data_IF_139963550554
#
_entry.id   IF_139963550554
#
_cell.length_a   1.000
_cell.length_b   1.000
_cell.length_c   1.000
_cell.angle_alpha   90.00
_cell.angle_beta   90.00
_cell.angle_gamma   90.00
#
_symmetry.space_group_name_H-M   'P 1'
#
loop_
_entity.id
_entity.type
_entity.pdbx_description
1 polymer ?
#
# COMPACT_ATOMS: atom_id res chain seq x y z
N UNK A 1 31.87 20.32 -29.51
CA UNK A 1 30.55 21.26 -29.49
C UNK A 1 29.23 20.88 -29.70
N UNK A 2 28.37 21.19 -28.66
CA UNK A 2 26.95 20.53 -29.05
C UNK A 2 26.32 22.18 -28.78
N UNK A 3 25.36 22.06 -29.95
CA UNK A 3 24.71 23.72 -30.12
C UNK A 3 23.45 23.45 -31.09
N UNK A 4 22.42 23.92 -30.78
CA UNK A 4 21.30 24.44 -31.43
C UNK A 4 21.11 25.08 -32.63
N UNK A 5 20.93 24.69 -33.86
CA UNK A 5 20.46 25.20 -34.87
C UNK A 5 18.97 25.35 -35.00
N UNK A 6 18.55 26.19 -35.99
CA UNK A 6 17.25 26.69 -36.40
C UNK A 6 17.35 26.61 -37.99
N UNK A 7 16.44 25.44 -38.74
CA UNK A 7 16.15 25.64 -39.81
C UNK A 7 15.54 26.80 -40.43
N UNK A 8 15.62 26.45 -41.89
CA UNK A 8 14.98 27.57 -42.89
C UNK A 8 12.91 27.28 -42.55
N UNK A 9 12.72 26.21 -42.00
CA UNK A 9 11.35 25.89 -41.68
C UNK A 9 11.04 26.40 -39.87
N UNK A 10 11.84 26.72 -39.34
CA UNK A 10 11.91 27.21 -38.01
C UNK A 10 12.12 25.96 -37.36
N UNK A 11 12.04 24.75 -37.63
CA UNK A 11 12.64 23.68 -36.56
C UNK A 11 13.97 23.64 -35.85
N UNK A 12 14.10 23.61 -34.75
CA UNK A 12 15.01 23.40 -33.75
C UNK A 12 15.86 21.81 -33.87
N UNK A 13 17.39 22.04 -34.25
CA UNK A 13 18.06 20.91 -34.57
C UNK A 13 18.96 20.96 -32.72
N UNK A 14 19.29 20.15 -32.60
CA UNK A 14 20.51 19.58 -31.81
C UNK A 14 21.44 19.12 -32.57
N UNK A 15 22.77 19.62 -32.59
CA UNK A 15 23.69 19.00 -33.86
C UNK A 15 25.30 19.11 -32.51
N UNK A 16 26.26 18.02 -32.82
CA UNK A 16 27.01 17.99 -32.55
C UNK A 16 28.33 18.63 -33.62
N UNK A 17 29.35 19.62 -33.15
CA UNK A 17 30.07 19.36 -34.29
C UNK A 17 31.38 19.35 -33.64
N UNK A 18 32.42 18.82 -35.00
CA UNK A 18 33.99 18.87 -33.97
C UNK A 18 34.80 18.98 -35.28
N UNK A 19 35.62 20.15 -35.04
CA UNK A 19 36.43 20.42 -36.32
C UNK A 19 38.23 20.32 -35.93
N UNK A 20 38.90 20.09 -36.91
CA UNK A 20 40.58 20.11 -36.43
C UNK A 20 40.76 21.61 -37.60
N UNK A 21 41.79 21.86 -37.48
CA UNK A 21 42.83 22.52 -38.69
C UNK A 21 43.79 22.24 -38.90
N UNK A 22 43.71 21.95 -40.26
CA UNK A 22 45.41 21.67 -41.11
C UNK A 22 45.71 22.32 -41.29
N UNK A 23 46.88 22.49 -40.92
CA UNK A 23 48.25 23.77 -40.94
C UNK A 23 48.96 23.79 -41.80
N UNK A 24 49.86 24.39 -42.96
CA UNK A 24 50.83 24.13 -43.72
C UNK A 24 52.04 24.36 -43.06
N UNK A 25 53.11 23.81 -43.73
CA UNK A 25 54.48 24.20 -43.26
C UNK A 25 55.22 24.63 -42.40
N UNK A 26 54.36 26.17 -42.92
CA UNK A 26 54.75 27.63 -42.19
C UNK A 26 53.98 27.82 -41.33
N UNK A 27 53.31 26.56 -40.76
CA UNK A 27 52.35 26.99 -39.55
C UNK A 27 50.72 27.47 -39.36
N UNK A 28 51.00 28.11 -40.95
CA UNK A 28 49.15 28.58 -41.24
C UNK A 28 48.67 27.92 -41.43
N UNK A 29 47.27 28.36 -40.71
CA UNK A 29 45.80 26.99 -41.19
C UNK A 29 45.32 27.22 -42.72
N UNK A 30 45.72 25.88 -43.35
CA UNK A 30 45.64 25.39 -44.62
C UNK A 30 44.31 25.19 -45.17
N UNK A 31 43.06 24.18 -43.99
CA UNK A 31 42.39 24.40 -44.57
C UNK A 31 41.58 24.19 -43.05
N UNK A 32 40.22 23.51 -42.61
CA UNK A 32 39.38 23.19 -41.84
C UNK A 32 38.46 22.15 -41.78
N UNK A 33 38.65 20.83 -41.36
CA UNK A 33 38.27 19.95 -41.51
C UNK A 33 36.53 19.24 -40.40
N UNK A 34 36.07 19.39 -40.71
CA UNK A 34 34.86 19.28 -39.20
C UNK A 34 33.44 18.47 -39.83
N UNK A 35 33.54 17.96 -38.78
CA UNK A 35 31.88 16.85 -39.21
C UNK A 35 30.20 17.50 -38.25
N UNK A 36 29.39 17.79 -38.98
CA UNK A 36 28.08 17.93 -37.79
C UNK A 36 26.91 17.08 -38.06
N UNK A 37 27.02 16.33 -36.45
CA UNK A 37 26.02 15.11 -36.94
C UNK A 37 25.24 15.66 -35.87
N UNK A 38 23.83 15.83 -36.78
CA UNK A 38 22.24 15.74 -35.88
C UNK A 38 21.98 14.71 -34.75
N UNK A 39 21.98 15.46 -33.72
CA UNK A 39 21.63 14.81 -31.84
C UNK A 39 20.30 15.46 -31.45
N UNK A 40 19.23 15.16 -32.49
CA UNK A 40 18.30 15.65 -31.93
C UNK A 40 17.56 14.33 -31.14
N UNK A 41 17.14 14.06 -32.41
CA UNK A 41 16.27 12.52 -31.50
C UNK A 41 17.27 11.94 -30.61
N UNK A 42 18.61 11.78 -30.26
CA UNK A 42 19.19 11.00 -29.27
C UNK A 42 18.95 12.37 -28.04
N UNK A 43 18.83 13.89 -28.06
CA UNK A 43 18.64 14.20 -26.89
C UNK A 43 16.80 14.55 -26.49
N UNK A 44 16.36 14.35 -27.42
CA UNK A 44 14.40 13.92 -27.60
C UNK A 44 14.53 12.75 -26.66
N UNK A 45 15.51 12.06 -26.92
CA UNK A 45 14.97 10.54 -26.28
C UNK A 45 15.51 10.52 -24.37
N UNK A 46 16.79 10.90 -24.78
CA UNK A 46 17.53 11.54 -23.22
C UNK A 46 16.46 12.01 -22.20
N UNK A 47 15.95 13.14 -23.05
CA UNK A 47 14.75 14.45 -21.80
C UNK A 47 13.72 13.36 -21.94
N UNK A 48 12.97 12.66 -22.71
CA UNK A 48 11.98 11.88 -22.60
C UNK A 48 12.10 10.67 -21.11
N UNK A 49 13.62 10.16 -21.39
CA UNK A 49 14.05 9.06 -20.15
C UNK A 49 13.59 9.87 -19.05
N UNK A 50 15.07 11.02 -18.52
CA UNK A 50 14.76 11.94 -17.49
C UNK A 50 13.51 12.21 -16.79
N UNK A 51 12.43 12.95 -17.67
CA UNK A 51 10.99 13.38 -17.49
C UNK A 51 10.63 12.24 -16.48
N UNK A 52 10.60 10.85 -17.48
CA UNK A 52 9.82 10.08 -16.77
C UNK A 52 10.40 9.34 -15.60
N UNK A 53 11.83 8.91 -15.32
CA UNK A 53 12.12 9.25 -14.34
C UNK A 53 12.00 10.03 -13.03
N UNK A 54 12.32 11.28 -13.60
CA UNK A 54 11.71 12.06 -12.12
C UNK A 54 10.42 12.15 -12.13
N UNK A 55 9.34 11.69 -12.98
CA UNK A 55 8.07 11.65 -12.26
C UNK A 55 7.70 10.42 -11.93
N UNK A 56 8.41 9.17 -11.98
CA UNK A 56 8.35 7.84 -10.99
C UNK A 56 8.85 8.32 -10.03
N UNK A 57 10.24 8.84 -9.92
CA UNK A 57 10.94 8.82 -8.58
C UNK A 57 9.70 10.38 -7.73
N UNK A 58 8.73 10.90 -7.59
CA UNK A 58 8.20 12.02 -7.44
C UNK A 58 6.94 11.47 -6.82
N UNK A 59 6.39 10.30 -7.64
CA UNK A 59 5.59 9.23 -7.41
C UNK A 59 5.45 8.27 -6.26
N UNK A 60 6.90 7.84 -5.85
CA UNK A 60 7.51 6.59 -5.12
C UNK A 60 8.07 7.92 -3.85
N UNK A 61 8.52 9.28 -4.28
CA UNK A 61 8.47 9.87 -2.82
C UNK A 61 7.22 10.72 -2.24
N UNK A 62 6.04 10.95 -2.76
CA UNK A 62 4.75 11.04 -2.55
C UNK A 62 3.79 10.25 -1.69
N UNK A 63 4.38 9.45 -2.15
CA UNK A 63 3.46 7.95 -1.46
C UNK A 63 3.17 7.77 -0.05
N UNK A 64 2.11 8.17 0.86
CA UNK A 64 1.95 7.63 2.12
C UNK A 64 2.76 5.91 2.58
N UNK A 65 3.14 5.11 1.75
CA UNK A 65 3.82 3.77 2.23
C UNK A 65 4.83 3.95 1.75
N UNK A 66 5.68 3.37 3.06
CA UNK A 66 7.21 3.09 2.66
C UNK A 66 7.24 2.37 1.55
N UNK A 67 8.52 2.55 1.21
CA UNK A 67 9.12 1.65 -0.09
C UNK A 67 10.31 1.35 1.24
N UNK A 68 10.72 -0.01 0.68
CA UNK A 68 11.80 -0.78 0.99
C UNK A 68 12.40 -1.74 0.20
N UNK A 69 13.82 -1.78 -0.23
CA UNK A 69 14.45 -2.48 -0.94
C UNK A 69 15.74 -3.14 -0.29
N UNK A 70 15.13 -4.91 -0.95
CA UNK A 70 16.40 -5.75 -0.20
C UNK A 70 17.42 -6.00 -1.24
N UNK A 71 17.96 -6.49 -1.00
CA UNK A 71 19.29 -7.02 -1.86
C UNK A 71 19.64 -8.76 -1.43
N UNK A 72 19.53 -9.89 -1.51
CA UNK A 72 19.73 -11.20 -2.13
C UNK A 72 20.55 -11.54 -0.77
N UNK A 73 21.29 -10.84 0.00
CA UNK A 73 21.71 -11.14 1.61
C UNK A 73 20.77 -10.52 2.15
N UNK A 74 19.19 -10.27 2.10
CA UNK A 74 18.27 -9.42 2.98
C UNK A 74 19.10 -7.95 3.60
N UNK A 75 20.03 -7.52 2.39
CA UNK A 75 20.22 -6.06 3.24
C UNK A 75 19.21 -4.79 2.82
N UNK A 76 18.97 -4.02 3.59
CA UNK A 76 18.21 -2.82 3.40
C UNK A 76 19.19 -2.06 1.63
N UNK A 77 18.80 -1.79 0.28
CA UNK A 77 18.92 -0.54 -0.39
C UNK A 77 18.19 -0.06 -0.69
N UNK A 78 17.05 0.30 -0.50
CA UNK A 78 16.60 1.94 -0.68
C UNK A 78 15.45 1.68 0.71
N UNK A 79 15.59 3.16 1.01
CA UNK A 79 14.52 3.74 1.88
C UNK A 79 14.25 5.08 1.54
N UNK A 80 12.73 4.99 0.91
CA UNK A 80 12.11 6.35 0.61
C UNK A 80 11.53 7.00 2.14
N UNK A 81 11.24 8.29 2.11
CA UNK A 81 10.71 9.29 2.71
C UNK A 81 9.27 8.68 3.80
N UNK A 82 8.41 8.07 3.24
CA UNK A 82 7.55 7.40 3.85
C UNK A 82 7.97 5.85 4.89
N UNK A 83 8.64 5.29 4.68
CA UNK A 83 10.03 4.82 5.50
C UNK A 83 10.03 5.31 6.54
N UNK A 84 10.99 5.91 6.43
CA UNK A 84 11.80 7.07 7.42
C UNK A 84 10.28 7.57 8.71
N UNK A 85 8.81 7.83 8.28
CA UNK A 85 8.00 8.62 9.06
C UNK A 85 7.32 7.38 10.09
N UNK A 86 6.97 6.50 9.04
CA UNK A 86 6.62 5.05 9.64
C UNK A 86 7.61 4.32 10.29
N UNK A 87 8.87 3.84 10.16
CA UNK A 87 9.80 3.47 11.28
C UNK A 87 10.68 4.69 12.17
N UNK A 88 10.74 5.35 11.63
CA UNK A 88 11.81 6.30 12.50
C UNK A 88 12.78 6.57 11.93
N UNK A 89 13.47 5.90 11.27
CA UNK A 89 15.18 5.51 10.88
C UNK A 89 15.02 6.51 9.50
N UNK A 90 16.33 7.54 9.43
CA UNK A 90 16.78 8.11 8.24
C UNK A 90 16.96 6.84 7.40
N UNK A 91 16.82 7.18 6.75
CA UNK A 91 17.42 6.57 5.03
C UNK A 91 19.35 5.97 5.11
N UNK A 92 19.75 7.21 5.61
CA UNK A 92 21.49 6.50 5.95
C UNK A 92 21.51 5.78 7.51
N UNK A 93 20.93 5.12 8.16
CA UNK A 93 20.84 4.43 9.55
C UNK A 93 20.15 3.36 8.78
N UNK A 94 19.57 3.11 7.90
CA UNK A 94 18.65 2.23 7.36
C UNK A 94 19.53 1.34 6.56
N UNK A 95 19.76 1.78 5.33
CA UNK A 95 21.20 1.22 4.01
C UNK A 95 22.31 0.67 5.12
N UNK A 96 22.05 -0.69 4.28
CA UNK A 96 22.85 -1.26 4.81
C UNK A 96 22.81 -2.58 6.29
N UNK A 97 21.61 -2.01 6.59
CA UNK A 97 20.97 -2.95 7.72
C UNK A 97 20.82 -4.13 7.40
N UNK A 98 20.57 -4.99 8.14
CA UNK A 98 19.27 -6.14 8.29
C UNK A 98 18.10 -5.97 8.72
N UNK A 99 16.61 -6.10 8.50
CA UNK A 99 15.81 -5.71 8.93
C UNK A 99 15.64 -6.90 10.55
N UNK A 100 16.13 -7.37 10.45
CA UNK A 100 16.28 -8.51 12.06
C UNK A 100 17.18 -7.25 13.05
N UNK A 101 16.43 -6.83 14.55
CA UNK A 101 17.10 -5.88 15.27
C UNK A 101 17.16 -4.92 14.65
N UNK A 102 16.45 -4.37 13.62
CA UNK A 102 16.49 -3.41 13.26
C UNK A 102 15.06 -2.72 13.13
N UNK A 103 14.32 -2.90 12.43
CA UNK A 103 12.40 -2.84 11.81
C UNK A 103 11.96 -4.33 12.47
N UNK A 104 12.32 -5.20 12.61
CA UNK A 104 12.07 -6.88 13.00
C UNK A 104 12.49 -7.34 14.48
N UNK A 105 11.47 -7.47 15.27
CA UNK A 105 11.79 -8.43 16.42
C UNK A 105 12.51 -9.67 16.40
N UNK A 106 13.69 -9.63 16.74
CA UNK A 106 14.44 -10.78 16.92
C UNK A 106 14.37 -12.26 18.05
N UNK A 107 12.89 -12.13 18.00
CA UNK A 107 11.99 -13.17 18.69
C UNK A 107 11.21 -13.84 17.52
N UNK A 108 10.88 -12.85 16.74
CA UNK A 108 10.04 -13.07 15.28
C UNK A 108 10.49 -13.71 14.43
N UNK A 109 12.16 -13.20 14.47
CA UNK A 109 12.76 -13.79 12.81
C UNK A 109 12.43 -14.69 12.46
N UNK A 110 12.58 -15.89 13.50
CA UNK A 110 12.07 -17.50 11.78
C UNK A 110 10.80 -17.08 11.11
N UNK A 111 10.07 -16.45 11.48
CA UNK A 111 8.84 -16.12 10.62
C UNK A 111 9.46 -15.49 8.92
N UNK A 112 10.10 -13.99 9.75
CA UNK A 112 10.13 -13.65 8.11
C UNK A 112 11.29 -14.17 7.27
N UNK A 113 12.17 -15.12 8.42
CA UNK A 113 13.36 -15.79 7.34
C UNK A 113 12.29 -16.77 6.04
N UNK A 114 11.02 -17.61 6.39
CA UNK A 114 10.10 -18.10 5.98
C UNK A 114 9.25 -17.23 4.91
N UNK A 115 9.02 -15.76 4.74
CA UNK A 115 8.75 -15.66 4.22
C UNK A 115 9.85 -15.11 3.29
N UNK A 116 10.62 -14.66 3.86
CA UNK A 116 12.37 -14.32 2.77
C UNK A 116 12.56 -15.49 2.08
N UNK A 117 12.20 -16.98 2.72
CA UNK A 117 12.96 -17.69 1.47
C UNK A 117 12.26 -18.14 0.66
N UNK A 118 10.49 -17.80 1.07
CA UNK A 118 9.36 -17.94 0.01
C UNK A 118 9.39 -17.13 -1.09
N UNK A 119 9.71 -15.46 -1.08
CA UNK A 119 10.10 -14.57 -1.86
C UNK A 119 11.12 -15.12 -2.96
N UNK A 120 12.16 -15.62 -2.27
CA UNK A 120 13.52 -15.91 -2.88
C UNK A 120 12.84 -17.20 -4.28
N UNK A 121 12.19 -18.16 -3.64
CA UNK A 121 11.75 -19.08 -4.55
C UNK A 121 10.51 -18.80 -5.15
N UNK A 122 9.90 -17.84 -5.33
CA UNK A 122 8.90 -17.12 -5.67
C UNK A 122 7.22 -18.32 -5.37
N UNK A 123 7.44 -18.99 -4.19
CA UNK A 123 6.21 -19.84 -4.01
C UNK A 123 5.22 -19.41 -2.80
N UNK A 124 5.33 -17.60 -2.35
CA UNK A 124 4.33 -17.60 -1.57
C UNK A 124 5.30 -15.22 -1.13
N UNK A 125 4.48 -14.94 0.21
CA UNK A 125 5.21 -13.84 0.92
C UNK A 125 5.02 -12.62 -0.08
N UNK A 126 4.21 -13.02 -0.81
CA UNK A 126 3.81 -11.46 -1.70
C UNK A 126 3.17 -10.58 -0.94
N UNK A 127 2.07 -11.32 -0.43
CA UNK A 127 1.45 -10.27 0.79
C UNK A 127 2.14 -10.80 2.13
N UNK A 128 2.09 -10.26 3.03
CA UNK A 128 2.16 -10.37 4.71
C UNK A 128 1.69 -9.47 5.86
N UNK A 129 1.68 -9.66 7.13
CA UNK A 129 1.22 -8.88 7.68
C UNK A 129 1.80 -9.41 9.00
N UNK A 130 2.62 -8.27 9.53
CA UNK A 130 4.07 -8.64 10.43
C UNK A 130 4.07 -7.29 11.68
N UNK A 131 4.86 -7.94 12.79
CA UNK A 131 4.76 -6.78 13.76
C UNK A 131 6.32 -6.38 13.47
N UNK A 132 6.21 -5.24 13.50
CA UNK A 132 7.71 -4.01 13.43
C UNK A 132 7.94 -3.10 14.15
N UNK A 133 9.18 -3.08 14.31
CA UNK A 133 9.75 -2.09 15.52
C UNK A 133 9.68 -0.70 15.02
N UNK A 134 9.93 0.19 15.74
CA UNK A 134 10.24 1.48 15.20
C UNK A 134 11.20 2.07 16.39
N UNK A 135 12.04 3.07 15.63
CA UNK A 135 13.65 3.63 16.47
C UNK A 135 13.40 4.06 18.15
N UNK A 136 11.83 4.39 18.50
CA UNK A 136 11.50 4.47 19.57
C UNK A 136 10.90 3.27 20.36
N UNK A 137 11.01 2.48 19.57
CA UNK A 137 10.79 1.11 20.58
C UNK A 137 9.26 0.80 20.27
N UNK A 138 8.57 1.54 19.73
CA UNK A 138 7.14 1.32 19.70
C UNK A 138 6.83 0.08 18.54
N UNK A 139 6.14 -0.58 18.72
CA UNK A 139 5.42 -1.82 18.37
C UNK A 139 4.13 -1.27 16.96
N UNK A 140 4.06 -1.62 15.92
CA UNK A 140 3.54 -1.18 14.73
C UNK A 140 3.27 -2.61 14.03
N UNK A 141 1.91 -2.60 13.47
CA UNK A 141 1.69 -3.63 12.51
C UNK A 141 1.51 -3.13 10.99
N UNK A 142 2.50 -3.81 10.70
CA UNK A 142 2.89 -3.75 9.02
C UNK A 142 1.72 -4.18 7.92
N UNK A 143 1.33 -3.48 7.20
CA UNK A 143 0.89 -4.39 5.58
C UNK A 143 1.94 -4.69 4.71
N UNK A 144 2.27 -5.76 4.46
CA UNK A 144 3.79 -5.50 3.33
C UNK A 144 3.33 -6.64 1.90
N UNK A 145 3.73 -5.68 0.79
CA UNK A 145 3.36 -5.87 -0.19
C UNK A 145 4.94 -6.15 -1.08
N UNK A 146 5.26 -7.18 -0.94
CA UNK A 146 6.53 -7.94 -1.89
C UNK A 146 6.39 -8.18 -3.15
N UNK A 147 7.57 -7.42 -3.75
CA UNK A 147 7.70 -8.11 -5.22
C UNK A 147 9.40 -8.59 -5.52
N UNK A 148 9.55 -9.78 -5.82
CA UNK A 148 10.91 -10.37 -6.41
C UNK A 148 11.32 -9.45 -7.44
N UNK A 149 12.76 -8.93 -7.18
CA UNK A 149 13.19 -8.37 -8.20
C UNK A 149 14.38 -9.42 -9.51
N UNK A 150 13.51 -9.77 -10.69
CA UNK A 150 14.09 -10.83 -11.22
C UNK A 150 15.12 -10.14 -12.51
N UNK A 151 16.35 -10.85 -12.65
CA UNK A 151 17.12 -10.45 -14.00
C UNK A 151 16.74 -11.07 -14.88
N UNK A 152 16.98 -10.65 -16.34
CA UNK A 152 17.07 -11.41 -17.81
C UNK A 152 16.88 -13.08 -17.86
N UNK A 153 17.54 -13.65 -16.63
CA UNK A 153 17.90 -15.13 -16.27
C UNK A 153 17.27 -15.44 -15.93
N UNK A 154 16.08 -15.05 -15.29
CA UNK A 154 15.26 -15.33 -14.36
C UNK A 154 15.83 -15.85 -12.76
N UNK A 155 16.79 -15.34 -12.58
CA UNK A 155 17.08 -15.03 -11.11
C UNK A 155 16.64 -14.06 -10.31
N UNK A 156 16.52 -14.21 -8.98
CA UNK A 156 16.05 -13.03 -8.26
C UNK A 156 17.21 -12.28 -7.56
N UNK A 157 16.95 -11.34 -7.94
CA UNK A 157 18.08 -10.33 -7.69
C UNK A 157 18.23 -9.07 -6.07
N UNK A 158 17.10 -9.52 -6.14
CA UNK A 158 16.51 -8.70 -4.90
C UNK A 158 14.89 -8.64 -4.26
N UNK A 159 14.41 -8.11 -3.61
CA UNK A 159 13.23 -7.79 -3.31
C UNK A 159 12.62 -6.34 -2.98
N UNK A 160 11.65 -5.98 -4.09
CA UNK A 160 11.13 -4.80 -3.26
C UNK A 160 9.72 -4.88 -2.78
N UNK A 161 9.60 -4.19 -1.25
CA UNK A 161 8.25 -4.19 -0.20
C UNK A 161 7.77 -2.90 -0.45
N UNK A 162 6.32 -2.69 -0.22
CA UNK A 162 5.61 -1.49 0.06
C UNK A 162 4.73 -2.44 1.68
N UNK A 163 5.79 -0.79 2.96
CA UNK A 163 4.89 -0.78 4.32
C UNK A 163 3.84 -0.55 4.02
N UNK A 164 2.88 -0.45 4.92
CA UNK A 164 2.06 0.35 5.04
C UNK A 164 1.38 -0.11 7.25
N UNK A 165 1.93 0.74 7.64
CA UNK A 165 1.57 1.16 9.38
C UNK A 165 -0.16 0.91 9.11
N UNK A 166 -0.62 -0.04 9.78
CA UNK A 166 -2.10 -0.44 9.76
C UNK A 166 -2.30 -0.70 11.18
N UNK A 167 -1.66 0.01 12.01
CA UNK A 167 -1.64 -0.51 13.19
C UNK A 167 -3.21 0.23 13.91
N UNK A 168 -3.33 1.38 13.40
CA UNK A 168 -4.54 2.16 13.69
C UNK A 168 -5.73 1.58 13.20
N UNK A 169 -6.13 1.28 12.20
CA UNK A 169 -7.03 0.48 11.78
C UNK A 169 -7.23 -0.85 12.38
N UNK A 170 -5.93 -1.84 12.63
CA UNK A 170 -6.36 -2.85 13.26
C UNK A 170 -6.78 -2.70 15.12
N UNK A 171 -5.80 -1.56 15.52
CA UNK A 171 -6.36 -1.36 17.01
C UNK A 171 -8.04 -0.85 17.15
N UNK A 172 -8.30 0.21 16.33
CA UNK A 172 -9.62 0.30 16.16
C UNK A 172 -10.98 -0.60 15.61
N UNK A 173 -10.55 -1.21 15.01
CA UNK A 173 -11.17 -2.73 14.30
C UNK A 173 -11.30 -4.11 15.65
N UNK A 174 -10.19 -3.88 16.68
CA UNK A 174 -10.46 -4.76 17.52
C UNK A 174 -11.07 -4.44 18.74
N UNK A 175 -10.89 -2.98 19.00
CA UNK A 175 -11.72 -2.39 20.25
C UNK A 175 -13.55 -2.51 19.67
N UNK A 176 -13.99 -2.11 18.60
CA UNK A 176 -14.98 -2.51 17.75
C UNK A 176 -15.52 -3.65 18.38
N UNK A 177 -14.92 -4.65 17.83
CA UNK A 177 -15.07 -6.50 18.22
C UNK A 177 -15.61 -6.89 19.52
N UNK A 178 -14.07 -6.31 20.79
CA UNK A 178 -14.58 -5.82 22.09
C UNK A 178 -15.71 -5.86 22.16
N UNK A 179 -16.22 -4.24 21.93
CA UNK A 179 -17.54 -3.68 22.07
C UNK A 179 -18.29 -4.44 22.21
N UNK A 180 -18.73 -5.27 20.70
CA UNK A 180 -19.11 -5.62 19.91
C UNK A 180 -19.57 -6.78 20.50
N UNK A 181 -18.82 -7.79 21.23
CA UNK A 181 -18.65 -9.21 21.74
C UNK A 181 -19.35 -8.77 23.55
N UNK A 182 -18.78 -7.40 24.15
CA UNK A 182 -19.24 -7.61 25.20
C UNK A 182 -21.30 -7.14 25.11
N UNK A 183 -21.50 -6.42 24.06
CA UNK A 183 -22.61 -6.39 23.74
C UNK A 183 -23.62 -7.46 23.78
N UNK A 184 -23.18 -8.72 22.77
CA UNK A 184 -23.88 -9.59 22.67
C UNK A 184 -23.50 -10.58 23.97
N UNK A 185 -22.72 -10.56 24.83
CA UNK A 185 -22.75 -11.05 25.96
C UNK A 185 -24.06 -10.92 27.06
N UNK A 186 -23.93 -9.30 27.00
CA UNK A 186 -24.78 -8.68 27.92
C UNK A 186 -26.49 -8.92 27.60
N UNK A 187 -26.52 -9.00 26.45
CA UNK A 187 -27.99 -9.35 25.86
C UNK A 187 -28.20 -10.83 26.19
N UNK A 188 -27.06 -11.92 25.74
CA UNK A 188 -27.61 -12.89 25.79
C UNK A 188 -27.46 -13.55 27.36
N UNK A 189 -26.88 -12.81 28.43
CA UNK A 189 -26.93 -12.76 29.60
C UNK A 189 -28.69 -12.76 30.23
N UNK A 190 -29.17 -11.28 29.90
CA UNK A 190 -30.40 -10.98 29.82
C UNK A 190 -31.60 -11.31 29.52
N UNK A 191 -31.35 -12.38 28.55
CA UNK A 191 -32.23 -12.80 27.96
C UNK A 191 -32.63 -13.85 28.66
N UNK A 192 -33.69 -14.23 29.63
CA UNK A 192 -33.98 -15.14 30.44
C UNK A 192 -35.08 -16.29 29.46
N UNK A 193 -34.26 -17.54 29.74
CA UNK A 193 -34.74 -18.29 28.75
C UNK A 193 -36.22 -18.57 29.53
N UNK A 194 -37.05 -17.63 28.34
CA UNK A 194 -38.69 -17.49 29.27
C UNK A 194 -39.70 -16.51 28.42
N UNK A 195 -39.06 -16.22 27.50
CA UNK A 195 -40.20 -15.51 25.99
C UNK A 195 -40.50 -16.68 25.20
N UNK A 196 -40.49 -18.28 25.24
CA UNK A 196 -40.51 -19.23 24.38
C UNK A 196 -41.89 -20.24 25.33
N UNK A 197 -43.17 -20.09 25.13
CA UNK A 197 -44.04 -20.85 25.74
C UNK A 197 -44.53 -20.20 27.12
N UNK A 198 -45.25 -19.06 27.15
CA UNK A 198 -46.47 -18.47 27.82
C UNK A 198 -47.29 -17.95 27.22
N UNK A 199 -48.61 -18.98 26.46
CA UNK A 199 -49.92 -18.61 26.33
C UNK A 199 -50.48 -17.87 28.03
N UNK A 200 -50.05 -16.98 28.84
CA UNK A 200 -51.36 -16.19 29.61
C UNK A 200 -51.72 -14.57 29.06
N UNK A 201 -52.98 -15.17 28.82
CA UNK A 201 -53.52 -13.85 28.72
C UNK A 201 -53.40 -12.65 29.73
N UNK A 202 -52.36 -11.96 29.58
CA UNK A 202 -52.66 -10.61 29.81
C UNK A 202 -53.57 -9.72 29.31
N UNK A 203 -54.75 -9.71 30.05
CA UNK A 203 -56.23 -9.39 29.69
C UNK A 203 -56.05 -7.69 30.08
N UNK A 204 -55.79 -7.09 29.16
CA UNK A 204 -55.19 -5.55 28.69
C UNK A 204 -57.14 -4.74 29.10
N UNK A 205 -56.25 -4.11 30.41
CA UNK A 205 -56.79 -2.93 31.00
C UNK A 205 -57.16 -1.87 30.50
N UNK A 206 -58.62 -1.62 30.08
CA UNK A 206 -59.09 -0.74 28.79
C UNK A 206 -59.28 0.78 29.17
N UNK A 207 -58.22 1.28 29.72
CA UNK A 207 -58.07 2.29 30.72
C UNK A 207 -56.78 3.30 30.21
N UNK A 208 -56.03 3.54 29.05
CA UNK A 208 -55.02 4.43 28.46
C UNK A 208 -55.42 4.87 27.14
N UNK A 209 -55.28 6.26 27.09
CA UNK A 209 -55.67 6.68 26.01
C UNK A 209 -54.92 6.39 24.29
N UNK A 210 -53.58 5.61 24.73
CA UNK A 210 -52.73 5.41 23.53
C UNK A 210 -53.19 4.04 22.96
N UNK A 211 -54.28 3.42 23.76
CA UNK A 211 -55.01 1.99 23.07
C UNK A 211 -55.05 2.11 21.85
N UNK A 212 -55.44 2.98 21.42
CA UNK A 212 -56.83 3.27 20.22
C UNK A 212 -55.94 3.26 18.69
N UNK A 213 -54.39 3.96 19.03
CA UNK A 213 -53.60 4.23 17.78
C UNK A 213 -52.65 2.74 17.14
N UNK A 214 -52.64 1.64 18.31
CA UNK A 214 -51.68 0.79 18.34
C UNK A 214 -52.95 -0.51 18.05
N UNK A 215 -53.87 -0.46 17.62
CA UNK A 215 -55.02 -1.24 17.28
C UNK A 215 -54.69 -1.46 15.44
N UNK A 216 -54.92 -0.10 14.71
CA UNK A 216 -54.90 -0.01 13.65
C UNK A 216 -53.42 -0.75 13.20
N UNK A 217 -52.16 -0.97 13.68
CA UNK A 217 -51.07 -1.25 13.10
C UNK A 217 -51.14 -3.02 13.41
N UNK A 218 -51.39 -3.34 14.19
CA UNK A 218 -51.40 -4.83 13.87
C UNK A 218 -52.49 -5.85 13.18
N UNK A 219 -53.74 -5.03 12.82
CA UNK A 219 -54.34 -5.72 11.92
C UNK A 219 -54.13 -5.43 10.41
N UNK A 220 -53.01 -5.54 10.36
CA UNK A 220 -52.17 -5.07 8.67
C UNK A 220 -50.87 -6.20 8.68
N UNK A 221 -50.40 -6.78 9.20
CA UNK A 221 -49.40 -7.47 9.41
C UNK A 221 -49.38 -9.37 9.48
N UNK A 222 -50.74 -9.43 10.47
CA UNK A 222 -50.81 -10.46 10.57
C UNK A 222 -51.89 -11.41 9.88
N UNK A 223 -51.89 -11.84 8.45
CA UNK A 223 -52.65 -12.62 7.80
C UNK A 223 -52.18 -14.36 8.08
N UNK A 224 -52.83 -14.84 8.80
CA UNK A 224 -52.95 -16.69 8.59
C UNK A 224 -52.03 -16.87 9.93
N UNK A 225 -52.50 -17.33 10.67
CA UNK A 225 -53.11 -18.76 10.98
C UNK A 225 -53.36 -18.90 12.36
N UNK A 226 -55.09 -19.64 12.57
CA UNK A 226 -55.50 -20.13 13.57
C UNK A 226 -56.95 -19.81 13.92
N UNK A 227 -58.21 -19.81 13.05
CA UNK A 227 -59.00 -19.75 13.08
C UNK A 227 -60.02 -21.17 13.33
N UNK A 228 -60.29 -21.67 14.37
CA UNK A 228 -61.01 -23.06 14.47
C UNK A 228 -60.58 -23.25 16.23
N UNK A 229 -62.10 -23.95 17.30
CA UNK A 229 -63.21 -23.60 17.32
C UNK A 229 -63.20 -23.04 18.69
N UNK A 230 -64.84 -23.12 19.17
CA UNK A 230 -65.57 -22.91 19.98
C UNK A 230 -67.00 -22.29 19.72
N UNK A 231 -67.70 -22.13 19.22
CA UNK A 231 -68.83 -22.28 19.49
C UNK A 231 -70.24 -23.67 19.92
N UNK A 232 -70.18 -23.30 21.08
CA UNK A 232 -71.78 -24.09 21.54
C UNK A 232 -71.48 -23.69 23.07
N UNK A 233 -72.02 -22.17 23.62
CA UNK A 233 -73.35 -22.67 24.64
C UNK A 233 -73.84 -21.29 23.81
#
# INVERSE_FOLDING_TARGET
MEFRIIRPNGGIRHVYANAYLNFDDKGNVKSTIGTVQDITERKIAEASLRESQQKLSLHLQQTPLGVVSFDTNFRIIEWNPAAEKIFGFSREEAIGQTPEGFIVDPRITRDINKIWNALLSMTGGMRSTNENITKAGKTIICEWYNTPLIDDTGNVIGVTSLAEDVTERITAQRELEKHRRHLEELVTVSSPAGIAGRKECLAIQPNKPWAKTLAWFIQRTNRNSCYTALSHL
#
